data_IF_961261692524
#
_entry.id   IF_961261692524
#
_cell.length_a   1.000
_cell.length_b   1.000
_cell.length_c   1.000
_cell.angle_alpha   90.00
_cell.angle_beta   90.00
_cell.angle_gamma   90.00
#
_symmetry.space_group_name_H-M   'P 1'
#
loop_
_entity.id
_entity.type
_entity.pdbx_description
1 polymer ?
#
# COMPACT_ATOMS: atom_id res chain seq x y z
N UNK A 1 25.31 9.87 23.66
CA UNK A 1 24.88 10.91 23.98
C UNK A 1 24.32 11.66 22.99
N UNK A 2 24.48 11.76 21.77
CA UNK A 2 23.59 12.09 20.30
C UNK A 2 22.52 11.20 20.29
N UNK A 3 22.20 9.73 19.76
CA UNK A 3 21.27 9.37 19.89
C UNK A 3 20.42 9.11 20.80
N UNK A 4 20.61 9.68 22.45
CA UNK A 4 19.80 9.50 23.78
C UNK A 4 19.17 10.81 23.81
N UNK A 5 19.94 11.71 23.43
CA UNK A 5 19.43 13.15 23.15
C UNK A 5 18.14 13.37 21.89
N UNK A 6 18.53 12.84 20.91
CA UNK A 6 17.65 12.51 20.03
C UNK A 6 15.89 11.62 20.32
N UNK A 7 16.25 10.37 20.90
CA UNK A 7 15.30 9.95 21.85
C UNK A 7 14.54 10.11 22.43
N UNK A 8 15.08 11.43 23.24
CA UNK A 8 14.05 11.79 24.25
C UNK A 8 13.72 13.20 23.41
N UNK A 9 13.59 13.77 22.52
CA UNK A 9 13.24 14.72 22.07
C UNK A 9 12.00 14.21 20.97
N UNK A 10 12.02 12.84 20.59
CA UNK A 10 11.23 11.89 19.83
C UNK A 10 9.95 11.87 20.86
N UNK A 11 10.19 11.71 22.12
CA UNK A 11 9.56 11.07 22.97
C UNK A 11 8.73 12.48 23.89
N UNK A 12 9.70 13.39 23.73
CA UNK A 12 8.76 14.17 24.37
C UNK A 12 7.92 14.65 23.12
N UNK A 13 8.06 14.86 22.20
CA UNK A 13 7.43 15.42 20.80
C UNK A 13 5.84 14.21 20.57
N UNK A 14 6.23 13.60 20.79
CA UNK A 14 5.02 12.12 20.59
C UNK A 14 4.36 12.01 22.04
N UNK A 15 4.67 12.20 23.53
CA UNK A 15 4.21 12.63 24.46
C UNK A 15 2.91 13.71 24.20
N UNK A 16 3.78 14.91 23.85
CA UNK A 16 2.78 16.33 23.76
C UNK A 16 1.59 15.71 22.53
N UNK A 17 2.01 15.35 21.05
CA UNK A 17 1.27 14.68 20.38
C UNK A 17 -0.28 13.70 20.58
N UNK A 18 0.33 12.25 21.29
CA UNK A 18 -0.28 11.41 21.38
C UNK A 18 -1.88 12.04 21.94
N UNK A 19 -1.78 12.41 22.87
CA UNK A 19 -3.39 12.96 23.76
C UNK A 19 -4.25 13.71 22.59
N UNK A 20 -3.60 14.67 21.80
CA UNK A 20 -4.16 15.48 20.83
C UNK A 20 -5.00 14.61 19.51
N UNK A 21 -3.81 13.63 19.20
CA UNK A 21 -4.40 12.26 18.30
C UNK A 21 -5.66 11.78 18.64
N UNK A 22 -5.76 10.94 20.46
CA UNK A 22 -6.21 10.66 20.82
C UNK A 22 -7.84 11.03 20.71
N UNK A 23 -7.39 12.39 20.68
CA UNK A 23 -8.75 13.29 21.00
C UNK A 23 -9.74 13.75 19.85
N UNK A 24 -8.86 13.65 18.61
CA UNK A 24 -9.30 13.93 17.49
C UNK A 24 -10.16 12.50 16.52
N UNK A 25 -9.35 11.14 17.24
CA UNK A 25 -9.69 9.89 17.17
C UNK A 25 -10.92 10.16 17.74
N UNK A 26 -11.28 10.18 18.54
CA UNK A 26 -12.31 10.02 19.52
C UNK A 26 -13.71 11.09 18.78
N UNK A 27 -13.15 12.03 18.42
CA UNK A 27 -14.12 12.77 17.78
C UNK A 27 -14.33 12.49 16.88
N UNK A 28 -13.48 12.36 15.84
CA UNK A 28 -13.85 11.78 14.56
C UNK A 28 -14.76 10.62 14.78
N UNK A 29 -14.60 9.68 15.55
CA UNK A 29 -15.42 8.10 15.84
C UNK A 29 -16.91 8.69 16.47
N UNK A 30 -16.89 9.93 17.05
CA UNK A 30 -18.49 9.88 17.48
C UNK A 30 -19.12 11.22 16.42
N UNK A 31 -18.84 11.65 15.69
CA UNK A 31 -19.22 12.19 14.55
C UNK A 31 -19.52 11.44 13.67
N UNK A 32 -18.83 10.71 13.06
CA UNK A 32 -19.34 9.26 12.07
C UNK A 32 -20.51 8.90 11.98
N UNK A 33 -21.50 8.41 12.98
CA UNK A 33 -22.56 7.96 12.65
C UNK A 33 -23.57 8.90 12.56
N UNK A 34 -23.23 10.02 12.60
CA UNK A 34 -24.06 11.63 12.51
C UNK A 34 -23.88 12.03 10.98
N UNK A 35 -22.41 12.27 10.60
CA UNK A 35 -22.49 12.84 9.41
C UNK A 35 -22.21 12.24 8.47
N UNK A 36 -22.55 10.63 8.40
CA UNK A 36 -22.24 9.47 7.49
C UNK A 36 -20.55 9.34 6.51
N UNK A 37 -20.34 8.57 6.32
CA UNK A 37 -19.22 8.05 5.64
C UNK A 37 -19.25 8.89 4.12
N UNK A 38 -19.72 9.39 3.81
CA UNK A 38 -20.56 9.61 2.50
C UNK A 38 -19.96 11.33 2.35
N UNK A 39 -20.09 12.47 3.12
CA UNK A 39 -19.91 13.43 3.59
C UNK A 39 -18.60 13.34 3.52
N UNK A 40 -17.56 12.85 4.22
CA UNK A 40 -16.03 12.63 3.93
C UNK A 40 -15.50 11.81 2.46
N UNK A 41 -16.36 11.41 2.35
CA UNK A 41 -15.72 10.86 0.92
C UNK A 41 -15.54 11.52 -0.42
N UNK A 42 -16.38 13.00 -0.01
CA UNK A 42 -15.97 13.70 -1.18
C UNK A 42 -14.85 14.30 -1.45
N UNK A 43 -14.13 14.53 -0.53
CA UNK A 43 -12.63 15.42 -0.96
C UNK A 43 -11.68 14.08 -0.59
N UNK A 44 -11.57 12.94 0.60
CA UNK A 44 -10.38 12.51 0.94
C UNK A 44 -11.21 11.04 0.86
N UNK A 45 -10.34 10.19 1.05
CA UNK A 45 -10.35 8.32 1.25
C UNK A 45 -10.79 8.46 3.14
N UNK A 46 -11.96 8.50 3.09
CA UNK A 46 -12.31 8.16 4.77
C UNK A 46 -11.61 7.09 5.24
N UNK A 47 -11.53 6.12 4.47
CA UNK A 47 -10.39 4.64 4.76
C UNK A 47 -9.21 5.19 5.32
N UNK A 48 -8.70 5.96 4.18
CA UNK A 48 -7.31 6.33 3.68
C UNK A 48 -6.96 7.16 5.57
N UNK A 49 -8.17 8.14 5.87
CA UNK A 49 -7.85 9.25 7.21
C UNK A 49 -7.71 8.06 8.35
N UNK A 50 -8.68 7.23 8.49
CA UNK A 50 -8.87 6.39 9.70
C UNK A 50 -7.91 5.81 9.81
N UNK A 51 -7.15 4.97 8.60
CA UNK A 51 -6.00 4.18 9.03
C UNK A 51 -4.92 5.23 8.96
N UNK A 52 -5.07 6.75 8.70
CA UNK A 52 -3.79 7.62 9.28
C UNK A 52 -4.17 7.72 10.26
N UNK A 53 -5.06 8.12 10.88
CA UNK A 53 -5.05 8.58 12.27
C UNK A 53 -4.98 7.01 13.74
N UNK A 54 -5.41 5.64 13.14
CA UNK A 54 -5.00 4.55 13.31
C UNK A 54 -2.73 5.05 13.73
N UNK A 55 -2.66 4.92 12.37
CA UNK A 55 -1.08 4.54 12.57
C UNK A 55 -0.25 5.42 13.61
N UNK A 56 -0.88 7.12 12.96
CA UNK A 56 -0.33 7.95 14.19
C UNK A 56 -0.51 7.75 15.71
N UNK A 57 -1.64 7.23 16.23
CA UNK A 57 -1.98 6.81 17.44
C UNK A 57 -1.60 5.32 17.66
N UNK A 58 -0.86 4.65 17.03
CA UNK A 58 0.10 3.59 17.71
C UNK A 58 1.03 3.62 17.95
N UNK A 59 1.97 4.47 16.85
CA UNK A 59 3.44 4.74 16.33
C UNK A 59 3.70 5.47 18.01
N UNK A 60 2.84 6.41 17.89
CA UNK A 60 2.83 7.60 18.58
C UNK A 60 3.06 7.00 20.38
N UNK A 61 2.47 6.26 20.39
CA UNK A 61 2.44 5.11 21.77
C UNK A 61 3.35 4.01 21.98
N UNK A 62 3.71 3.95 20.86
CA UNK A 62 4.68 2.77 20.92
C UNK A 62 6.70 3.44 21.20
N UNK A 63 6.45 5.33 20.56
CA UNK A 63 7.50 5.68 20.60
C UNK A 63 7.58 6.10 22.05
N UNK A 64 6.62 6.63 22.68
CA UNK A 64 6.40 6.69 24.42
C UNK A 64 6.56 5.92 25.16
N UNK A 65 6.52 4.37 24.91
CA UNK A 65 6.09 3.34 25.76
C UNK A 65 7.84 3.29 26.31
N UNK A 66 7.95 3.25 27.58
CA UNK A 66 9.24 3.43 28.46
C UNK A 66 9.43 1.78 28.87
N UNK A 67 10.20 0.87 28.60
CA UNK A 67 10.14 -0.30 28.98
C UNK A 67 10.71 -0.47 29.98
N UNK A 68 11.30 0.19 31.01
CA UNK A 68 11.90 0.50 32.32
C UNK A 68 10.71 1.49 33.12
N UNK A 69 9.90 2.53 32.59
CA UNK A 69 8.86 2.36 33.59
C UNK A 69 7.83 1.58 33.69
N UNK A 70 6.71 1.73 34.66
CA UNK A 70 6.12 0.93 35.00
C UNK A 70 4.79 1.63 34.61
N UNK A 71 4.60 3.25 34.35
CA UNK A 71 3.56 3.84 34.50
C UNK A 71 3.87 4.71 33.02
N UNK A 72 2.29 4.92 32.38
CA UNK A 72 2.35 6.30 31.67
C UNK A 72 2.52 7.63 31.92
N UNK A 73 3.36 8.48 31.27
CA UNK A 73 4.05 9.99 31.56
C UNK A 73 2.62 10.77 32.17
N UNK A 74 1.14 10.53 31.71
CA UNK A 74 0.33 11.25 32.12
C UNK A 74 -0.53 10.96 33.19
N UNK A 75 -1.50 12.11 33.57
CA UNK A 75 -2.15 12.12 34.52
C UNK A 75 -3.60 11.46 34.27
N UNK A 76 -4.49 11.58 35.40
CA UNK A 76 -5.63 10.11 34.98
C UNK A 76 -6.46 10.25 33.95
N UNK A 77 -7.16 12.11 33.70
CA UNK A 77 -7.94 12.42 32.60
C UNK A 77 -7.17 11.95 31.20
N UNK A 78 -5.91 12.62 31.14
CA UNK A 78 -5.23 12.30 29.84
C UNK A 78 -5.34 10.40 29.23
N UNK A 79 -4.65 10.23 30.66
CA UNK A 79 -4.10 8.76 30.90
C UNK A 79 -5.91 7.68 30.54
N UNK A 80 -6.71 8.23 30.96
CA UNK A 80 -8.21 7.47 30.28
C UNK A 80 -8.17 7.81 28.98
N UNK A 81 -8.73 9.11 28.22
CA UNK A 81 -8.24 9.53 27.00
C UNK A 81 -7.77 8.85 25.96
N UNK A 82 -6.10 8.26 25.94
CA UNK A 82 -5.38 7.91 25.19
C UNK A 82 -6.01 6.34 25.39
N UNK A 83 -6.30 5.46 27.04
CA UNK A 83 -6.03 4.49 26.65
C UNK A 83 -8.28 3.78 26.09
N UNK A 84 -8.74 4.82 25.96
CA UNK A 84 -10.02 5.09 25.61
C UNK A 84 -10.04 4.43 23.59
N UNK A 85 -8.97 5.50 23.70
CA UNK A 85 -8.90 5.56 21.98
C UNK A 85 -7.97 4.39 21.73
N UNK A 86 -6.94 3.90 22.33
CA UNK A 86 -6.45 2.64 22.38
C UNK A 86 -7.48 1.81 22.23
N UNK A 87 -8.51 1.32 22.61
CA UNK A 87 -9.58 0.73 23.18
C UNK A 87 -10.57 0.88 21.57
N UNK A 88 -10.72 1.68 21.24
CA UNK A 88 -11.78 1.99 20.01
C UNK A 88 -10.45 1.36 18.92
N UNK A 89 -9.42 1.80 18.77
CA UNK A 89 -8.52 1.73 17.72
C UNK A 89 -9.17 0.35 16.79
N UNK A 90 -9.38 -0.75 17.44
CA UNK A 90 -10.05 -2.04 16.72
C UNK A 90 -10.90 -2.08 15.27
N UNK A 91 -12.20 -0.84 15.86
CA UNK A 91 -13.13 -0.65 15.45
C UNK A 91 -12.92 -0.19 14.65
N UNK A 92 -12.40 1.01 14.09
CA UNK A 92 -12.26 2.27 12.92
C UNK A 92 -11.20 1.20 12.01
N UNK A 93 -10.43 0.76 12.80
CA UNK A 93 -9.11 -0.07 11.24
C UNK A 93 -10.25 -1.21 10.86
N UNK A 94 -11.50 -1.51 12.06
CA UNK A 94 -12.36 -2.79 10.81
C UNK A 94 -13.06 -2.12 9.98
N UNK A 95 -13.40 -0.27 10.59
CA UNK A 95 -14.28 -0.01 9.50
C UNK A 95 -13.64 0.54 8.28
N UNK A 96 -12.72 0.92 8.11
CA UNK A 96 -11.83 1.02 6.66
C UNK A 96 -11.25 0.02 5.89
N UNK A 97 -10.85 -1.14 7.18
CA UNK A 97 -11.00 -2.59 6.25
C UNK A 97 -12.15 -2.86 5.20
N UNK A 98 -13.52 -2.57 6.14
CA UNK A 98 -14.82 -2.93 5.54
C UNK A 98 -14.89 -1.63 4.22
N UNK A 99 -14.92 -0.69 4.66
CA UNK A 99 -14.61 0.04 3.56
C UNK A 99 -13.93 -0.37 2.13
N UNK A 100 -12.60 -0.31 2.73
CA UNK A 100 -12.14 -0.84 1.11
C UNK A 100 -12.45 -2.18 0.91
N UNK A 101 -12.90 -3.20 1.15
CA UNK A 101 -13.30 -4.18 0.65
C UNK A 101 -14.78 -4.25 -0.22
N UNK A 102 -15.44 -3.18 0.50
CA UNK A 102 -16.48 -2.95 -0.37
C UNK A 102 -16.21 -2.56 -1.72
N UNK A 103 -15.26 -1.09 -1.93
CA UNK A 103 -14.10 -0.76 -3.01
C UNK A 103 -13.56 -2.22 -3.61
N UNK A 104 -12.74 -3.00 -3.39
CA UNK A 104 -12.93 -4.41 -3.72
C UNK A 104 -13.79 -4.87 -4.55
N UNK A 105 -14.84 -4.84 -4.11
CA UNK A 105 -16.09 -5.74 -4.48
C UNK A 105 -16.38 -4.78 -5.78
N UNK A 106 -16.67 -3.79 -5.93
CA UNK A 106 -17.21 -3.19 -6.66
C UNK A 106 -16.05 -3.14 -7.96
N UNK A 107 -15.10 -2.69 -7.69
CA UNK A 107 -14.21 -2.00 -8.85
C UNK A 107 -12.90 -3.28 -9.08
N UNK A 108 -12.74 -3.81 -8.15
CA UNK A 108 -11.39 -4.65 -8.65
C UNK A 108 -10.21 -4.42 -7.57
N UNK A 109 -9.13 -5.34 -7.31
CA UNK A 109 -8.19 -5.09 -7.30
C UNK A 109 -7.23 -3.84 -8.01
N UNK A 110 -7.11 -2.96 -7.18
CA UNK A 110 -5.31 -2.69 -7.51
C UNK A 110 -4.45 -2.57 -6.93
N UNK A 111 -2.64 -2.02 -7.43
CA UNK A 111 -1.63 -1.39 -6.83
C UNK A 111 -2.05 -1.29 -5.32
N UNK A 112 -2.76 0.18 -5.87
CA UNK A 112 -3.04 0.78 -4.32
C UNK A 112 -4.19 0.15 -2.77
N UNK A 113 -4.94 -0.34 -3.69
CA UNK A 113 -5.69 -1.22 -2.61
C UNK A 113 -5.55 -2.45 -2.11
N UNK A 114 -4.36 -2.98 -2.48
CA UNK A 114 -3.60 -4.01 -2.13
C UNK A 114 -2.65 -3.34 -0.72
N UNK A 115 -2.05 -2.37 -1.17
CA UNK A 115 -1.52 -1.57 -0.45
C UNK A 115 -2.25 -0.97 1.15
N UNK A 116 -3.50 -0.99 0.21
CA UNK A 116 -3.85 -0.31 1.86
C UNK A 116 -4.66 -1.85 2.22
N UNK A 117 -4.83 -3.22 1.67
CA UNK A 117 -5.33 -3.73 2.35
C UNK A 117 -3.91 -4.96 3.19
N UNK A 118 -3.29 -4.46 2.96
CA UNK A 118 -1.73 -4.83 3.60
C UNK A 118 -1.45 -3.61 5.24
N UNK A 119 -1.67 -2.65 5.14
CA UNK A 119 -1.62 -1.53 5.61
C UNK A 119 -2.56 -1.59 6.96
N UNK A 120 -4.21 -2.12 6.47
CA UNK A 120 -5.03 -2.81 7.49
C UNK A 120 -4.56 -3.48 7.82
N UNK A 121 -4.14 -4.93 7.25
CA UNK A 121 -3.53 -6.13 7.79
C UNK A 121 -3.04 -5.87 9.20
N UNK A 122 -1.33 -4.86 9.04
CA UNK A 122 -0.61 -4.34 9.84
C UNK A 122 -0.74 -3.82 11.05
N UNK A 123 -2.24 -2.56 10.75
CA UNK A 123 -3.25 -1.92 11.66
C UNK A 123 -3.96 -2.63 12.52
N UNK A 124 -4.21 -3.58 12.03
CA UNK A 124 -5.55 -4.51 12.82
C UNK A 124 -4.95 -5.43 13.91
N UNK A 125 -3.48 -6.10 13.62
CA UNK A 125 -3.03 -6.80 14.50
C UNK A 125 -2.07 -6.24 15.43
N UNK A 126 -1.56 -5.18 14.88
CA UNK A 126 -1.21 -3.93 16.19
C UNK A 126 -2.32 -3.25 16.75
N UNK A 127 -3.34 -2.84 16.48
CA UNK A 127 -4.29 -2.32 17.60
C UNK A 127 -4.96 -3.33 18.27
N UNK A 128 -5.47 -4.76 17.43
CA UNK A 128 -5.98 -5.98 18.58
C UNK A 128 -4.89 -6.17 19.44
N UNK A 129 -3.83 -6.20 19.54
CA UNK A 129 -2.75 -6.63 20.23
C UNK A 129 -2.48 -5.68 21.49
N UNK A 130 -2.31 -4.11 20.78
CA UNK A 130 -2.84 -3.23 21.99
C UNK A 130 -4.09 -3.16 23.05
N UNK A 131 -5.00 -3.25 22.27
CA UNK A 131 -6.40 -3.78 22.62
C UNK A 131 -6.73 -4.98 23.81
N UNK A 132 -5.82 -6.48 23.74
CA UNK A 132 -5.73 -7.42 24.63
C UNK A 132 -4.87 -6.93 25.50
N UNK A 133 -3.46 -5.95 25.35
CA UNK A 133 -2.95 -5.59 26.33
C UNK A 133 -3.29 -4.96 27.69
N UNK A 134 -4.33 -4.38 26.95
CA UNK A 134 -5.07 -3.29 28.18
C UNK A 134 -5.85 -4.11 28.66
N UNK A 135 -7.06 -4.77 27.94
CA UNK A 135 -7.55 -5.74 28.70
C UNK A 135 -7.90 -7.01 29.13
N UNK A 136 -6.95 -7.72 28.66
CA UNK A 136 -6.36 -8.95 29.57
C UNK A 136 -5.27 -8.46 30.66
N UNK A 137 -5.94 -8.65 31.79
CA UNK A 137 -5.06 -7.62 32.76
C UNK A 137 -4.70 -9.23 33.71
N UNK A 138 -4.18 -10.62 33.54
CA UNK A 138 -3.95 -11.68 33.97
C UNK A 138 -2.26 -11.41 34.52
N UNK A 139 -1.89 -10.58 35.49
CA UNK A 139 -0.68 -10.68 36.09
C UNK A 139 0.54 -9.85 35.68
N UNK A 140 0.18 -9.67 34.34
CA UNK A 140 1.20 -9.40 33.29
C UNK A 140 1.61 -7.69 33.52
N UNK A 141 2.39 -6.84 33.12
CA UNK A 141 2.54 -5.40 33.17
C UNK A 141 1.86 -5.13 31.59
N UNK A 142 0.94 -4.25 31.43
CA UNK A 142 0.15 -4.18 29.61
C UNK A 142 1.59 -3.53 28.94
N UNK A 143 2.42 -3.00 29.41
CA UNK A 143 3.53 -2.27 28.95
C UNK A 143 4.39 -3.50 28.06
N UNK A 144 4.74 -4.19 28.99
CA UNK A 144 5.91 -5.65 28.19
C UNK A 144 4.94 -6.52 27.12
N UNK A 145 3.58 -6.54 27.60
CA UNK A 145 2.81 -7.20 26.37
C UNK A 145 2.72 -6.13 24.61
N UNK A 146 2.48 -5.09 24.99
CA UNK A 146 2.70 -3.60 24.03
C UNK A 146 3.69 -3.94 23.61
N UNK A 147 4.82 -4.13 24.01
CA UNK A 147 6.42 -4.36 23.57
C UNK A 147 6.73 -5.77 22.52
N UNK A 148 6.38 -6.67 23.34
CA UNK A 148 6.03 -7.96 22.70
C UNK A 148 4.86 -8.10 21.07
N UNK A 149 4.28 -7.46 20.99
CA UNK A 149 3.05 -6.87 20.22
C UNK A 149 3.90 -5.85 19.12
N UNK A 150 4.91 -5.04 19.51
CA UNK A 150 5.79 -4.12 18.56
C UNK A 150 6.46 -4.91 18.08
N UNK A 151 7.52 -5.49 18.35
CA UNK A 151 8.42 -6.78 17.68
C UNK A 151 7.62 -7.63 16.86
N UNK A 152 6.16 -8.16 17.17
CA UNK A 152 5.72 -9.12 16.13
C UNK A 152 5.11 -8.08 14.95
N UNK A 153 4.48 -6.81 14.94
CA UNK A 153 4.59 -6.24 14.23
C UNK A 153 5.62 -5.59 13.27
N UNK A 154 6.91 -5.27 13.95
CA UNK A 154 7.69 -5.01 13.31
C UNK A 154 8.19 -6.19 11.95
N UNK A 155 8.04 -7.66 12.86
CA UNK A 155 8.56 -8.74 12.43
C UNK A 155 7.27 -8.96 11.21
N UNK A 156 6.35 -9.05 11.30
CA UNK A 156 5.09 -9.07 10.15
C UNK A 156 5.72 -7.89 9.09
N UNK A 157 5.39 -6.46 9.26
CA UNK A 157 6.07 -5.42 8.52
C UNK A 157 7.48 -6.30 7.14
N UNK A 158 8.36 -6.55 8.16
CA UNK A 158 9.84 -7.08 7.31
C UNK A 158 8.95 -7.80 6.10
N UNK A 159 8.39 -8.88 7.13
CA UNK A 159 7.93 -10.48 6.29
C UNK A 159 6.82 -9.84 4.85
N UNK A 160 5.89 -8.79 4.99
CA UNK A 160 5.39 -8.37 4.01
C UNK A 160 6.23 -7.60 2.91
N UNK A 161 7.05 -6.92 3.51
CA UNK A 161 8.42 -5.99 2.56
C UNK A 161 8.89 -7.14 1.82
N UNK A 162 9.48 -8.18 2.25
CA UNK A 162 9.90 -9.19 1.36
C UNK A 162 9.48 -9.81 0.47
N UNK A 163 7.58 -10.33 0.98
CA UNK A 163 7.05 -10.91 0.02
C UNK A 163 6.36 -9.43 -1.10
N UNK A 164 6.27 -7.93 -0.84
CA UNK A 164 6.22 -7.13 -1.79
C UNK A 164 7.32 -7.25 -3.06
N UNK A 165 8.34 -7.66 -2.47
CA UNK A 165 9.36 -7.74 -3.57
C UNK A 165 9.39 -9.06 -3.98
N UNK A 166 8.94 -10.43 -3.62
CA UNK A 166 8.94 -11.47 -4.41
C UNK A 166 8.03 -11.69 -5.51
N UNK A 167 8.02 -12.81 -6.35
CA UNK A 167 7.00 -12.93 -7.39
C UNK A 167 5.57 -13.34 -7.20
N UNK A 168 5.65 -13.38 -5.52
CA UNK A 168 4.68 -14.26 -4.86
C UNK A 168 3.12 -13.16 -4.50
N UNK A 169 3.94 -11.97 -4.18
CA UNK A 169 3.24 -10.68 -4.14
C UNK A 169 3.16 -9.99 -4.99
N UNK A 170 3.09 -9.94 -6.34
CA UNK A 170 3.38 -8.80 -7.41
C UNK A 170 1.86 -8.70 -7.50
N UNK A 171 1.82 -6.72 -7.15
CA UNK A 171 1.20 -6.17 -6.46
C UNK A 171 0.30 -5.79 -8.24
N UNK A 172 1.10 -5.70 -9.34
CA UNK A 172 0.97 -5.68 -10.81
C UNK A 172 0.16 -6.52 -11.65
N UNK A 173 1.03 -7.87 -10.87
CA UNK A 173 0.18 -9.04 -11.58
C UNK A 173 -1.68 -9.23 -10.98
N UNK A 174 -1.09 -9.00 -9.64
CA UNK A 174 -2.29 -9.35 -8.71
C UNK A 174 -3.63 -7.99 -9.56
N UNK A 175 -3.56 -6.70 -9.68
CA UNK A 175 -4.09 -6.05 -9.96
C UNK A 175 -4.98 -6.65 -11.77
N UNK A 176 -3.97 -6.31 -12.47
CA UNK A 176 -4.24 -7.18 -14.32
C UNK A 176 -4.99 -8.07 -14.06
N UNK A 177 -4.71 -9.29 -13.22
CA UNK A 177 -5.64 -10.55 -13.44
C UNK A 177 -7.21 -10.33 -12.62
N UNK A 178 -7.13 -9.44 -11.99
CA UNK A 178 -8.06 -8.89 -11.36
C UNK A 178 -8.81 -8.03 -12.42
N UNK A 179 -8.82 -7.41 -12.75
CA UNK A 179 -9.43 -6.51 -14.40
C UNK A 179 -9.68 -7.22 -15.52
N UNK A 180 -8.72 -8.26 -15.50
CA UNK A 180 -9.25 -9.15 -16.49
C UNK A 180 -10.37 -10.15 -16.58
N UNK A 181 -10.10 -10.56 -15.38
CA UNK A 181 -10.85 -11.45 -14.75
C UNK A 181 -12.76 -10.82 -14.72
N UNK A 182 -12.71 -9.82 -14.36
CA UNK A 182 -13.79 -9.05 -14.33
C UNK A 182 -13.87 -8.84 -15.51
N UNK A 183 -13.43 -8.23 -16.51
CA UNK A 183 -13.76 -8.11 -17.87
C UNK A 183 -14.35 -9.47 -18.50
N UNK A 184 -13.86 -10.64 -18.41
CA UNK A 184 -13.92 -11.97 -18.77
C UNK A 184 -14.94 -12.42 -18.71
N UNK A 185 -15.62 -12.29 -16.92
CA UNK A 185 -16.93 -12.68 -16.70
C UNK A 185 -17.67 -11.82 -16.59
N UNK A 186 -18.00 -10.60 -17.61
CA UNK A 186 -18.95 -10.08 -17.56
C UNK A 186 -19.42 -8.91 -17.19
N UNK A 187 -18.37 -8.69 -15.65
CA UNK A 187 -18.18 -7.45 -14.54
C UNK A 187 -18.37 -6.43 -14.94
N UNK A 188 -17.51 -6.42 -15.40
CA UNK A 188 -16.82 -4.65 -16.59
C UNK A 188 -17.03 -5.04 -17.92
N UNK A 189 -17.83 -3.95 -18.48
CA UNK A 189 -17.80 -3.58 -20.07
C UNK A 189 -16.47 -3.19 -20.62
N UNK A 190 -16.16 -3.58 -21.84
CA UNK A 190 -15.02 -3.07 -22.46
C UNK A 190 -14.54 -1.94 -22.17
N UNK A 191 -15.35 -1.10 -22.16
CA UNK A 191 -14.82 0.38 -21.89
C UNK A 191 -14.36 1.11 -20.11
N UNK A 192 -14.51 0.04 -19.37
CA UNK A 192 -14.29 0.30 -18.25
C UNK A 192 -12.78 -0.81 -18.28
N UNK A 193 -12.65 -1.22 -19.24
CA UNK A 193 -11.23 -1.73 -19.41
C UNK A 193 -9.61 -0.21 -19.38
N UNK A 194 -8.92 -0.24 -18.47
CA UNK A 194 -8.39 0.92 -18.77
C UNK A 194 -7.09 0.86 -19.01
N UNK A 195 -6.86 1.05 -20.50
CA UNK A 195 -5.59 0.95 -21.02
C UNK A 195 -4.57 1.25 -20.19
N UNK A 196 -3.93 2.59 -20.05
CA UNK A 196 -3.93 3.06 -19.17
C UNK A 196 -3.19 2.49 -18.08
N UNK A 197 -3.79 1.68 -17.15
CA UNK A 197 -3.32 1.25 -16.27
C UNK A 197 -2.43 -0.41 -16.89
N UNK A 198 -2.90 -0.49 -18.07
CA UNK A 198 -2.19 -2.23 -18.21
C UNK A 198 -0.65 -1.93 -18.90
N UNK A 199 -0.86 -0.65 -19.56
CA UNK A 199 0.45 0.45 -19.97
C UNK A 199 1.57 0.24 -19.24
N UNK A 200 1.22 1.02 -17.59
CA UNK A 200 1.90 0.73 -16.45
C UNK A 200 2.15 -0.28 -15.86
N UNK A 201 1.67 -1.84 -15.96
CA UNK A 201 1.80 -2.82 -15.63
C UNK A 201 2.67 -3.93 -15.92
N UNK A 202 3.45 -3.34 -16.81
CA UNK A 202 4.79 -3.72 -17.39
C UNK A 202 4.43 -4.87 -18.14
N UNK A 203 5.61 -6.12 -17.70
CA UNK A 203 4.87 -7.28 -18.90
C UNK A 203 3.28 -8.01 -18.51
N UNK A 204 3.05 -8.06 -17.31
CA UNK A 204 1.64 -7.86 -17.67
C UNK A 204 0.33 -7.66 -17.84
N UNK A 205 0.44 -6.07 -17.71
CA UNK A 205 -0.19 -5.38 -18.38
C UNK A 205 0.18 -5.80 -19.90
N UNK A 206 0.84 -6.21 -20.77
CA UNK A 206 1.41 -6.42 -22.48
C UNK A 206 0.53 -7.63 -22.24
N UNK A 207 1.00 -8.59 -21.71
CA UNK A 207 0.43 -10.00 -21.82
C UNK A 207 -1.34 -9.64 -21.82
N UNK A 208 -2.11 -8.89 -21.04
CA UNK A 208 -3.50 -8.80 -20.97
C UNK A 208 -3.86 -7.58 -22.43
N UNK A 209 -3.12 -6.58 -22.84
CA UNK A 209 -3.18 -5.75 -24.03
C UNK A 209 -2.97 -6.79 -25.33
N UNK A 210 -2.47 -8.03 -25.74
CA UNK A 210 -2.14 -8.70 -25.96
C UNK A 210 -3.26 -9.64 -26.57
N UNK A 211 -3.75 -9.84 -25.47
CA UNK A 211 -5.01 -10.69 -25.17
C UNK A 211 -6.10 -10.24 -25.03
N UNK A 212 -6.53 -8.74 -25.28
CA UNK A 212 -7.66 -7.53 -25.49
C UNK A 212 -7.46 -7.75 -27.38
N UNK A 213 -6.36 -7.82 -27.93
CA UNK A 213 -5.97 -7.51 -29.45
C UNK A 213 -6.47 -8.93 -30.24
N UNK A 214 -7.09 -10.29 -29.26
CA UNK A 214 -7.45 -11.07 -30.08
C UNK A 214 -9.00 -11.02 -29.36
N UNK A 215 -9.34 -10.56 -28.90
CA UNK A 215 -11.00 -10.20 -28.25
C UNK A 215 -11.59 -9.58 -29.94
N UNK A 216 -12.56 -10.28 -30.08
CA UNK A 216 -13.37 -9.70 -31.16
C UNK A 216 -14.66 -8.51 -30.61
N UNK A 217 -15.19 -8.69 -29.28
CA UNK A 217 -16.06 -7.79 -28.63
C UNK A 217 -15.58 -6.53 -28.18
N UNK A 218 -14.06 -6.28 -27.72
CA UNK A 218 -13.41 -5.02 -27.57
C UNK A 218 -12.83 -4.92 -28.55
N UNK A 219 -12.43 -5.25 -29.98
CA UNK A 219 -12.24 -4.50 -31.23
C UNK A 219 -13.36 -4.31 -31.66
N UNK A 220 -14.58 -4.50 -31.11
CA UNK A 220 -15.73 -3.80 -32.26
C UNK A 220 -15.65 -2.20 -32.26
N UNK A 221 -15.25 -1.49 -30.89
CA UNK A 221 -15.19 -0.13 -31.43
C UNK A 221 -13.77 0.40 -32.12
N UNK A 222 -13.96 1.24 -33.06
CA UNK A 222 -12.71 1.50 -33.60
C UNK A 222 -11.97 2.88 -32.98
N UNK A 223 -11.86 3.46 -32.05
CA UNK A 223 -11.71 3.90 -30.70
C UNK A 223 -10.46 3.51 -29.72
N UNK A 224 -11.58 2.62 -29.11
CA UNK A 224 -11.24 1.50 -28.29
C UNK A 224 -9.52 0.61 -29.15
N UNK A 225 -10.02 0.23 -30.59
CA UNK A 225 -9.24 -0.57 -31.18
C UNK A 225 -7.45 -0.17 -31.52
N UNK A 226 -7.76 1.39 -31.85
CA UNK A 226 -7.10 2.57 -32.11
C UNK A 226 -5.77 2.63 -30.83
N UNK A 227 -6.69 2.93 -29.39
CA UNK A 227 -5.92 3.03 -28.38
C UNK A 227 -5.07 1.91 -27.85
N UNK A 228 -5.55 0.85 -28.28
CA UNK A 228 -5.33 -0.65 -28.02
C UNK A 228 -3.65 -0.82 -28.87
N UNK A 229 -3.83 -0.74 -30.28
CA UNK A 229 -2.66 -0.78 -31.08
C UNK A 229 -1.90 0.19 -30.69
N UNK A 230 -2.20 1.29 -30.62
CA UNK A 230 -1.20 2.49 -30.25
C UNK A 230 -0.13 2.27 -28.92
N UNK A 231 -1.03 1.92 -27.77
CA UNK A 231 -0.65 1.50 -26.45
C UNK A 231 0.93 0.26 -26.38
N UNK A 232 0.16 -0.86 -27.38
CA UNK A 232 1.14 -2.03 -28.28
C UNK A 232 2.13 -1.28 -28.61
N UNK A 233 1.87 -0.33 -29.63
CA UNK A 233 3.43 0.15 -30.56
C UNK A 233 4.13 0.74 -29.68
N UNK A 234 3.63 1.75 -29.00
CA UNK A 234 4.61 2.74 -28.14
C UNK A 234 5.53 1.95 -27.27
N UNK A 235 4.50 0.78 -26.56
CA UNK A 235 5.80 -0.41 -25.89
C UNK A 235 6.71 -0.56 -26.48
N UNK A 236 6.68 -1.04 -27.68
CA UNK A 236 7.47 -1.62 -28.69
C UNK A 236 8.51 -0.68 -29.02
N UNK A 237 8.52 0.58 -29.20
CA UNK A 237 9.46 1.12 -29.14
C UNK A 237 10.08 1.61 -28.17
N UNK A 238 9.39 1.71 -26.99
CA UNK A 238 10.38 1.99 -25.93
C UNK A 238 11.44 1.38 -25.14
N UNK A 239 10.82 -0.14 -25.46
CA UNK A 239 11.60 -1.53 -25.61
C UNK A 239 12.79 -1.72 -26.25
N UNK A 240 12.81 -1.47 -27.53
CA UNK A 240 13.93 -1.20 -28.70
C UNK A 240 14.97 -0.68 -28.48
N UNK A 241 14.49 0.99 -27.95
CA UNK A 241 15.25 2.49 -27.78
C UNK A 241 16.01 1.94 -26.05
N UNK A 242 15.62 1.32 -24.84
CA UNK A 242 16.20 0.92 -24.00
C UNK A 242 17.00 -0.21 -24.36
N UNK A 243 16.73 -1.43 -24.77
CA UNK A 243 17.76 -2.22 -25.28
C UNK A 243 18.34 -1.92 -26.31
N UNK A 244 18.80 -0.88 -26.95
CA UNK A 244 19.86 -0.65 -28.16
C UNK A 244 20.87 0.44 -26.75
N UNK A 245 20.46 1.06 -26.00
CA UNK A 245 21.19 1.84 -25.27
C UNK A 245 21.90 1.01 -24.37
N UNK A 246 21.13 0.27 -23.36
CA UNK A 246 21.85 -0.97 -22.69
C UNK A 246 22.84 -1.54 -23.36
N UNK A 247 22.61 -2.19 -24.38
CA UNK A 247 23.43 -2.43 -25.26
C UNK A 247 24.65 -2.13 -25.53
N UNK A 248 24.41 -0.66 -25.99
CA UNK A 248 25.43 0.22 -26.45
C UNK A 248 26.19 0.48 -24.98
N UNK A 249 25.72 0.76 -23.81
CA UNK A 249 26.53 1.20 -22.95
C UNK A 249 27.25 0.02 -22.34
N UNK A 250 26.59 -1.10 -22.29
CA UNK A 250 27.54 -2.35 -21.85
C UNK A 250 28.37 -3.07 -23.00
N UNK A 251 28.76 -2.71 -24.10
CA UNK A 251 29.42 -3.11 -25.10
C UNK A 251 31.10 -2.56 -25.05
N UNK A 252 31.87 -3.14 -24.24
CA UNK A 252 33.11 -3.23 -24.13
C UNK A 252 33.98 -2.64 -25.67
N UNK A 253 34.27 -2.04 -26.15
CA UNK A 253 35.12 -1.73 -27.57
C UNK A 253 36.83 -1.72 -27.21
N UNK A 254 37.64 -2.62 -28.00
CA UNK A 254 38.65 -2.48 -27.48
C UNK A 254 39.28 -1.73 -28.18
N UNK A 255 40.53 -1.13 -27.35
CA UNK A 255 41.23 0.32 -28.11
C UNK A 255 41.44 -0.06 -29.72
N UNK A 256 41.46 0.49 -30.35
CA UNK A 256 41.65 0.47 -32.06
C UNK A 256 40.71 -0.39 -32.74
N UNK A 257 39.76 -0.58 -32.42
CA UNK A 257 38.67 -1.27 -33.37
C UNK A 257 37.87 -0.32 -33.66
N UNK A 258 37.12 -0.02 -34.85
CA UNK A 258 35.96 0.94 -34.67
C UNK A 258 34.68 0.81 -34.51
N UNK A 259 33.93 1.75 -34.30
CA UNK A 259 32.98 1.62 -33.51
C UNK A 259 31.97 0.85 -34.01
N UNK A 260 30.85 -0.04 -33.52
CA UNK A 260 29.98 -0.88 -34.32
C UNK A 260 29.50 -0.13 -35.26
N UNK A 261 28.48 -0.63 -36.03
CA UNK A 261 27.95 0.05 -37.04
C UNK A 261 26.76 0.04 -37.40
N UNK A 262 25.40 -0.07 -38.19
CA UNK A 262 24.31 -0.34 -37.35
C UNK A 262 23.92 -1.74 -38.32
N UNK A 263 24.73 -2.58 -38.82
CA UNK A 263 24.43 -3.75 -38.98
C UNK A 263 25.28 -5.00 -37.93
N UNK A 264 25.90 -4.88 -36.84
CA UNK A 264 26.31 -5.01 -35.71
C UNK A 264 24.77 -4.99 -34.69
N UNK A 265 24.52 -3.97 -34.38
CA UNK A 265 22.87 -3.48 -34.13
C UNK A 265 22.14 -4.20 -34.08
N UNK A 266 21.68 -4.66 -36.06
CA UNK A 266 20.62 -5.37 -36.56
C UNK A 266 20.94 -6.91 -36.35
N UNK A 267 22.13 -7.10 -36.34
CA UNK A 267 22.17 -8.76 -36.17
C UNK A 267 21.82 -9.27 -34.93
N UNK A 268 21.84 -8.78 -34.04
CA UNK A 268 22.18 -9.38 -32.55
C UNK A 268 20.40 -8.93 -32.23
N UNK A 269 19.43 -8.19 -32.55
CA UNK A 269 18.19 -8.12 -32.47
C UNK A 269 17.45 -9.28 -32.49
N UNK A 270 17.83 -10.27 -33.01
CA UNK A 270 17.66 -11.95 -33.67
C UNK A 270 17.85 -13.06 -32.52
N UNK A 271 18.99 -12.81 -31.51
CA UNK A 271 19.30 -13.34 -30.79
C UNK A 271 18.65 -13.00 -28.91
N UNK A 272 18.00 -12.43 -28.84
CA UNK A 272 17.10 -12.31 -27.49
C UNK A 272 15.88 -12.09 -27.21
#
# INVERSE_FOLDING_TARGET
>A
RLIDSIQKLFTLIATGLLPLVSLLTLMFIITLPFTGLSAISRHISAAGLLLTLAFLQLILMAIVRDPQKASLPWTGPLRCLIKTALLVAPLYVFVAAWALWLRVAQYGWTVDRLQGALAVLVLLVWSLGYFVSIVWRKGQNPLDLQGKVNLAVSLLVLVILVLLNSPVLDSMRISVNSHMARYQSGKNTPDQVTIYMLEQSGRYGRAALESLKSDAEYMKDPKRARDLLMALDGEQHLQEQVSEKVLADNVLIAPGSGKPDATFWSDRKSVV
#
